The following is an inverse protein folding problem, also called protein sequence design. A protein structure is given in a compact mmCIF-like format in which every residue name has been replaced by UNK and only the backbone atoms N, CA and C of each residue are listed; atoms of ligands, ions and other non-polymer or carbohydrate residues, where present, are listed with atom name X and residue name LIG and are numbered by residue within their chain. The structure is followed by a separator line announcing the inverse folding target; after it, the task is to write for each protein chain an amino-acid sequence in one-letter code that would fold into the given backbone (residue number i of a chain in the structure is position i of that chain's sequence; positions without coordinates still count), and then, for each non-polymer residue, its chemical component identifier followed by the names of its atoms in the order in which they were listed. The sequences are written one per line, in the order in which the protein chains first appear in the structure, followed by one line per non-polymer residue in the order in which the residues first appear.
data_IF_451992716846
#
_entry.id   IF_451992716846
#
_cell.length_a   1.000
_cell.length_b   1.000
_cell.length_c   1.000
_cell.angle_alpha   90.00
_cell.angle_beta   90.00
_cell.angle_gamma   90.00
#
_symmetry.space_group_name_H-M   'P 1'
#
loop_
_entity.id
_entity.type
_entity.pdbx_description
1 polymer ?
#
# COMPACT_ATOMS: atom_id res chain seq x y z
N UNK A 1 -6.33 17.74 8.40
CA UNK A 1 -4.72 16.90 7.01
C UNK A 1 -4.98 16.01 6.73
N UNK A 2 -4.66 15.57 5.72
CA UNK A 2 -4.21 14.42 4.86
C UNK A 2 -3.19 13.27 5.71
N UNK A 3 -3.47 11.92 5.62
CA UNK A 3 -2.76 11.21 6.32
C UNK A 3 -1.76 10.17 4.95
N UNK A 4 -0.69 10.63 5.19
CA UNK A 4 0.69 10.09 3.96
C UNK A 4 0.63 8.58 4.66
N UNK A 5 0.71 8.10 4.07
CA UNK A 5 0.71 6.41 4.80
C UNK A 5 1.66 5.78 3.05
N UNK A 6 2.69 5.37 3.72
CA UNK A 6 4.09 4.46 3.29
C UNK A 6 3.28 2.66 3.37
N UNK A 7 3.50 2.32 1.82
CA UNK A 7 3.35 0.55 2.43
C UNK A 7 4.26 0.41 1.67
N UNK A 8 5.32 -0.68 2.35
CA UNK A 8 6.20 -1.11 2.31
C UNK A 8 6.83 -2.58 2.72
N UNK A 9 7.62 -3.57 2.41
CA UNK A 9 8.07 -4.38 2.74
C UNK A 9 9.62 -5.16 2.61
N UNK A 10 10.11 -6.06 3.97
CA UNK A 10 11.66 -6.22 3.74
C UNK A 10 11.23 -7.22 2.33
N UNK A 11 10.99 -7.93 1.60
CA UNK A 11 10.94 -8.72 0.26
C UNK A 11 10.10 -8.33 -0.67
N UNK A 12 10.90 -8.25 -2.05
CA UNK A 12 9.85 -8.46 -2.93
C UNK A 12 8.40 -9.54 -2.91
N UNK A 13 7.24 -9.42 -4.14
CA UNK A 13 6.38 -10.25 -4.09
C UNK A 13 5.49 -10.05 -2.53
N UNK A 14 5.76 -9.88 -1.20
CA UNK A 14 4.90 -9.71 -0.05
C UNK A 14 3.85 -9.23 -0.45
N UNK A 15 3.37 -8.29 -1.30
CA UNK A 15 1.88 -8.13 -2.08
C UNK A 15 1.72 -6.44 -1.20
N UNK A 16 2.59 -5.81 -1.20
CA UNK A 16 2.61 -4.46 -1.03
C UNK A 16 1.62 -3.41 -1.85
N UNK A 17 2.06 -3.68 -3.51
CA UNK A 17 0.68 -3.18 -4.25
C UNK A 17 -0.45 -3.68 -3.99
N UNK A 18 -0.79 -4.47 -4.09
CA UNK A 18 -2.12 -5.57 -3.06
C UNK A 18 -3.14 -4.99 -2.02
N UNK A 19 -2.20 -4.90 -1.18
CA UNK A 19 -2.21 -3.69 0.22
C UNK A 19 -2.55 -2.81 0.03
N UNK A 20 -1.62 -1.70 -0.76
CA UNK A 20 -2.21 -0.80 -1.35
C UNK A 20 -3.35 -0.21 -1.82
N UNK A 21 -3.57 -0.65 -2.82
CA UNK A 21 -4.25 -0.85 -3.41
C UNK A 21 -5.99 -0.90 -2.78
N UNK A 22 -6.23 -2.45 -2.27
CA UNK A 22 -7.25 -2.77 -1.59
C UNK A 22 -7.70 -2.23 -0.19
N UNK A 23 -7.25 -1.63 0.81
CA UNK A 23 -6.83 -0.92 1.94
C UNK A 23 -7.39 0.43 1.20
N UNK A 24 -6.66 0.62 -0.10
CA UNK A 24 -7.34 2.30 -0.35
C UNK A 24 -8.49 2.14 -0.84
N UNK A 25 -8.95 0.70 -1.93
CA UNK A 25 -10.38 0.60 -2.03
C UNK A 25 -11.08 0.17 -0.69
N UNK A 26 -10.94 0.03 0.14
CA UNK A 26 -11.81 -0.04 1.24
C UNK A 26 -12.35 0.87 2.02
N UNK A 27 -11.19 1.64 2.39
CA UNK A 27 -11.01 3.81 2.56
C UNK A 27 -12.21 4.73 1.74
N UNK A 28 -12.59 3.75 0.16
CA UNK A 28 -13.06 4.94 -0.37
C UNK A 28 -13.98 4.63 -0.71
N UNK A 29 -14.31 2.98 -0.29
CA UNK A 29 -15.80 2.54 -0.23
C UNK A 29 -16.86 3.45 0.10
N UNK A 30 -18.22 3.01 -0.13
CA UNK A 30 -19.47 3.83 0.23
C UNK A 30 -19.45 3.65 1.86
N UNK A 31 -18.61 2.79 2.51
CA UNK A 31 -18.83 2.62 3.76
C UNK A 31 -17.77 3.54 4.61
N UNK A 32 -16.62 3.94 4.25
CA UNK A 32 -16.13 4.86 4.85
C UNK A 32 -15.67 5.93 4.20
N UNK A 33 -15.48 6.39 2.63
CA UNK A 33 -16.66 7.60 2.03
C UNK A 33 -15.05 8.38 1.65
N UNK A 34 -13.89 7.99 2.04
CA UNK A 34 -12.44 8.62 2.20
C UNK A 34 -12.01 8.78 0.90
N UNK A 35 -11.49 10.59 0.43
CA UNK A 35 -10.70 10.79 -0.83
C UNK A 35 -9.87 9.82 -0.62
N UNK A 36 -9.40 9.03 -1.54
CA UNK A 36 -7.67 8.44 -1.65
C UNK A 36 -6.60 8.42 -3.03
N UNK A 37 -5.93 8.82 -2.41
CA UNK A 37 -5.24 8.80 -3.50
C UNK A 37 -3.48 8.19 -3.47
N UNK A 38 -3.92 6.88 -4.93
CA UNK A 38 -2.34 6.12 -4.64
C UNK A 38 -0.94 6.60 -5.39
N UNK A 39 0.11 6.96 -4.86
CA UNK A 39 1.29 7.22 -5.75
C UNK A 39 1.94 6.26 -5.27
N UNK A 40 2.13 5.55 -6.60
CA UNK A 40 3.44 4.42 -7.37
C UNK A 40 4.44 5.40 -7.66
N UNK A 41 5.59 4.57 -7.04
CA UNK A 41 6.94 5.00 -6.34
C UNK A 41 8.05 3.62 -6.97
N UNK A 42 7.24 2.80 -8.01
CA UNK A 42 7.70 1.48 -8.58
C UNK A 42 7.95 1.97 -10.10
N UNK A 43 9.25 2.91 -10.21
CA UNK A 43 9.57 3.06 -11.64
C UNK A 43 9.50 2.15 -12.63
N UNK A 44 9.02 2.33 -13.83
CA UNK A 44 9.32 1.22 -15.16
C UNK A 44 8.70 -0.45 -14.64
N UNK A 45 8.34 -0.23 -13.80
CA UNK A 45 7.36 -1.99 -13.20
C UNK A 45 5.94 -1.65 -13.00
N UNK A 46 5.13 -0.42 -13.88
CA UNK A 46 3.69 -0.30 -13.19
C UNK A 46 2.93 -0.88 -13.14
N UNK A 47 1.70 -1.25 -12.25
CA UNK A 47 1.13 -2.41 -12.13
C UNK A 47 -0.06 -1.75 -11.73
N UNK A 48 -0.30 -0.83 -10.77
CA UNK A 48 -1.34 -0.21 -10.39
C UNK A 48 -2.66 0.06 -11.36
N UNK A 49 -2.16 0.86 -12.49
CA UNK A 49 -3.22 1.10 -13.41
C UNK A 49 -4.05 -0.64 -14.12
N UNK A 50 -3.12 -1.23 -13.97
CA UNK A 50 -3.83 -2.91 -14.18
C UNK A 50 -4.71 -2.98 -13.56
N UNK A 51 -4.69 -2.69 -11.93
CA UNK A 51 -5.41 -3.36 -10.43
C UNK A 51 -6.19 -2.01 -10.06
N UNK A 52 -6.27 -1.12 -11.07
CA UNK A 52 -7.67 -0.20 -10.68
C UNK A 52 -8.33 0.13 -11.69
N UNK A 53 -7.98 -0.67 -12.91
CA UNK A 53 -9.02 -0.90 -14.32
C UNK A 53 -8.90 1.02 -15.29
N UNK A 54 -7.73 0.76 -14.98
CA UNK A 54 -7.42 2.27 -15.75
C UNK A 54 -6.14 2.50 -16.89
N UNK A 55 -6.19 1.04 -17.27
CA UNK A 55 -4.57 1.47 -18.00
C UNK A 55 -4.64 1.90 -19.47
N UNK A 56 -5.83 2.38 -19.86
CA UNK A 56 -6.56 2.64 -20.78
C UNK A 56 -6.62 4.67 -20.82
N UNK A 57 -6.72 4.66 -19.66
CA UNK A 57 -6.60 6.24 -19.39
C UNK A 57 -5.56 6.97 -18.66
N UNK A 58 -4.53 6.39 -18.47
CA UNK A 58 -2.98 7.20 -18.21
C UNK A 58 -2.17 7.64 -19.19
N UNK A 59 -2.25 9.12 -19.17
CA UNK A 59 -1.86 9.71 -20.05
C UNK A 59 -0.32 10.26 -19.87
N UNK A 60 -0.34 10.44 -18.31
CA UNK A 60 1.10 11.52 -17.96
C UNK A 60 1.23 10.81 -16.38
N UNK A 61 2.18 10.81 -15.98
CA UNK A 61 2.65 10.25 -14.95
C UNK A 61 3.55 11.05 -13.86
N UNK A 62 4.09 10.39 -12.93
CA UNK A 62 4.67 11.58 -11.72
C UNK A 62 6.21 12.30 -12.42
N UNK A 63 6.61 11.70 -12.84
CA UNK A 63 7.83 12.10 -13.90
C UNK A 63 7.27 13.44 -14.58
N UNK A 64 5.83 13.30 -15.77
CA UNK A 64 5.58 14.46 -16.15
C UNK A 64 5.31 15.75 -15.24
N UNK A 65 4.99 15.75 -14.04
CA UNK A 65 4.71 16.86 -13.17
C UNK A 65 5.55 16.92 -12.50
N UNK A 66 6.79 16.17 -11.96
CA UNK A 66 7.73 16.65 -11.20
C UNK A 66 8.83 17.21 -12.32
N UNK A 67 8.87 17.17 -13.34
CA UNK A 67 9.82 18.08 -14.86
C UNK A 67 8.81 18.97 -15.13
N UNK A 68 7.85 19.84 -14.34
CA UNK A 68 6.89 20.15 -15.02
C UNK A 68 6.03 20.17 -16.59
N UNK A 69 6.30 18.94 -17.08
CA UNK A 69 5.83 19.32 -18.31
C UNK A 69 3.87 19.12 -17.96
N UNK A 70 3.29 18.77 -17.29
CA UNK A 70 1.92 18.73 -17.05
C UNK A 70 1.91 19.27 -15.67
N UNK A 71 0.54 19.74 -14.89
CA UNK A 71 0.03 20.11 -13.80
C UNK A 71 -0.73 18.66 -13.21
N UNK A 72 -0.69 18.83 -12.22
CA UNK A 72 -1.04 17.40 -11.36
C UNK A 72 -1.78 16.81 -12.01
N UNK A 73 -2.75 17.49 -11.78
CA UNK A 73 -4.38 16.75 -12.32
C UNK A 73 -4.38 16.21 -13.20
N UNK A 74 -3.34 16.29 -14.28
CA UNK A 74 -3.84 15.66 -15.53
C UNK A 74 -2.79 14.46 -15.47
N UNK A 75 -1.96 14.02 -14.31
CA UNK A 75 -1.68 12.68 -14.07
C UNK A 75 -1.85 12.30 -12.90
N UNK A 76 -3.43 12.31 -12.48
CA UNK A 76 -4.10 11.87 -11.38
C UNK A 76 -5.40 11.34 -12.13
N UNK A 77 -5.34 10.03 -12.38
CA UNK A 77 -6.43 8.71 -12.60
C UNK A 77 -7.35 8.01 -11.46
N UNK A 78 -8.78 8.58 -12.31
CA UNK A 78 -9.48 7.98 -11.31
C UNK A 78 -9.63 6.26 -11.45
N UNK A 79 -9.68 5.63 -10.32
CA UNK A 79 -9.67 3.99 -10.31
C UNK A 79 -11.42 3.74 -11.50
N UNK A 80 -11.23 2.61 -11.98
CA UNK A 80 -12.28 2.28 -12.81
C UNK A 80 -13.24 2.06 -12.44
N UNK A 81 -13.43 1.71 -11.06
CA UNK A 81 -14.43 1.45 -10.51
C UNK A 81 -15.26 1.61 -8.96
N UNK A 82 -13.96 2.43 -8.43
CA UNK A 82 -14.08 3.83 -7.53
C UNK A 82 -14.42 5.03 -7.84
N UNK A 83 -15.35 6.05 -7.60
CA UNK A 83 -14.65 7.27 -8.04
C UNK A 83 -14.33 8.09 -6.90
N UNK A 84 -14.13 7.52 -5.84
CA UNK A 84 -13.09 8.40 -4.25
C UNK A 84 -12.34 7.59 -4.29
N UNK A 85 -11.00 6.42 -5.04
CA UNK A 85 -10.32 6.49 -5.60
C UNK A 85 -9.22 7.05 -6.53
N UNK A 86 -8.15 7.43 -6.31
CA UNK A 86 -7.43 8.16 -7.59
C UNK A 86 -6.07 7.28 -7.44
N UNK A 87 -5.00 7.51 -8.35
CA UNK A 87 -3.67 7.11 -8.44
C UNK A 87 -3.38 7.85 -9.01
N UNK A 88 -1.51 8.15 -8.83
CA UNK A 88 -0.79 8.73 -9.91
C UNK A 88 0.30 7.82 -9.89
N UNK A 89 0.33 7.27 -11.09
CA UNK A 89 1.36 6.21 -11.94
C UNK A 89 2.74 6.59 -11.71
N UNK A 90 4.05 5.98 -11.19
CA UNK A 90 5.06 6.01 -11.82
C UNK A 90 6.13 6.22 -12.59
N UNK A 91 6.62 6.96 -12.71
CA UNK A 91 7.65 7.19 -14.17
C UNK A 91 7.31 5.69 -15.07
N UNK A 92 7.47 6.16 -16.09
CA UNK A 92 7.85 4.68 -17.16
C UNK A 92 9.71 4.23 -17.05
N UNK A 93 10.21 5.63 -17.11
CA UNK A 93 11.82 5.59 -16.96
C UNK A 93 11.80 5.07 -15.52
N UNK A 94 12.96 3.65 -15.67
CA UNK A 94 13.58 2.89 -14.55
C UNK A 94 14.61 3.67 -13.73
N UNK A 95 15.12 4.58 -14.67
CA UNK A 95 15.78 5.56 -13.71
C UNK A 95 15.18 6.80 -13.08
N UNK A 96 14.36 7.19 -13.27
CA UNK A 96 13.39 8.32 -12.54
C UNK A 96 13.50 7.58 -11.34
N UNK A 97 13.94 8.39 -10.10
CA UNK A 97 14.30 8.91 -8.72
C UNK A 97 13.68 10.12 -8.39
N UNK A 98 12.22 10.45 -7.70
CA UNK A 98 12.03 11.56 -7.11
C UNK A 98 12.78 12.41 -6.06
N UNK A 99 13.21 13.71 -5.75
CA UNK A 99 13.95 14.51 -5.14
C UNK A 99 12.74 14.07 -4.07
N UNK A 100 13.56 14.26 -2.84
CA UNK A 100 12.91 14.29 -1.55
C UNK A 100 11.83 15.88 -1.65
N UNK A 101 12.35 16.77 -2.20
CA UNK A 101 12.07 17.88 -1.80
C UNK A 101 10.74 18.21 -2.56
N UNK A 102 10.73 17.06 -4.14
CA UNK A 102 10.03 17.81 -4.76
C UNK A 102 8.62 16.92 -4.50
N UNK A 103 9.04 15.61 -4.07
CA UNK A 103 7.83 14.67 -3.81
C UNK A 103 7.26 15.33 -2.28
N UNK A 104 7.98 16.02 -1.43
CA UNK A 104 7.27 16.45 -0.33
C UNK A 104 6.19 17.49 -1.28
N UNK A 105 6.92 18.33 -1.74
CA UNK A 105 5.77 19.67 -2.14
C UNK A 105 4.57 19.03 -3.32
N UNK A 106 4.99 17.95 -3.91
CA UNK A 106 3.64 17.62 -4.36
C UNK A 106 2.96 16.80 -3.41
N UNK A 107 3.39 15.83 -2.64
CA UNK A 107 2.44 15.52 -0.85
C UNK A 107 1.58 16.96 -0.44
N UNK A 108 2.37 17.83 0.11
CA UNK A 108 1.88 18.77 0.55
C UNK A 108 0.63 19.45 -0.12
N UNK A 109 0.87 19.74 -1.90
CA UNK A 109 -0.02 20.16 -2.42
C UNK A 109 -1.13 19.24 -2.66
N UNK A 110 -1.01 17.78 -2.62
CA UNK A 110 -2.25 17.02 -2.57
C UNK A 110 -3.25 16.55 -1.35
N UNK A 111 -2.75 16.82 0.04
CA UNK A 111 -2.98 16.63 0.95
C UNK A 111 -3.83 17.53 0.98
N UNK A 112 -4.19 18.45 0.66
CA UNK A 112 -5.37 19.53 0.73
C UNK A 112 -6.92 18.64 0.04
N UNK A 113 -6.52 18.08 -1.20
CA UNK A 113 -8.04 17.20 -1.52
C UNK A 113 -7.94 16.58 -1.28
N UNK A 114 -7.06 15.05 -0.76
CA UNK A 114 -7.20 14.47 -0.12
C UNK A 114 -7.06 13.26 1.46
N UNK A 115 -8.17 12.29 1.74
CA UNK A 115 -8.16 12.51 3.55
C UNK A 115 -6.36 11.48 3.72
N UNK A 116 -6.32 10.69 2.48
CA UNK A 116 -5.14 9.65 2.62
C UNK A 116 -4.52 10.21 1.76
N UNK A 117 -3.17 10.02 1.47
CA UNK A 117 -2.09 9.69 0.16
C UNK A 117 -1.14 7.88 0.92
N UNK A 118 -1.68 7.04 0.04
CA UNK A 118 -0.78 6.06 -0.07
C UNK A 118 -0.09 5.94 -1.00
N UNK A 119 1.58 5.67 -0.37
CA UNK A 119 2.69 5.55 -0.89
C UNK A 119 2.66 4.08 -1.44
N UNK A 120 2.87 3.20 -2.81
CA UNK A 120 3.55 2.10 -3.11
C UNK A 120 4.46 2.29 -3.21
N UNK A 121 5.39 1.63 -2.70
CA UNK A 121 7.06 1.76 -2.55
C UNK A 121 7.17 0.62 -3.48
N UNK A 122 8.56 0.93 -4.17
CA UNK A 122 9.58 -0.26 -5.23
C UNK A 122 9.65 -1.40 -4.35
N UNK A 123 10.23 -2.51 -4.41
CA UNK A 123 10.65 -3.32 -4.12
C UNK A 123 12.52 -3.19 -3.28
N UNK A 124 12.40 -3.46 -2.65
CA UNK A 124 13.96 -3.15 -1.61
C UNK A 124 14.47 -1.91 -0.37
N UNK A 125 15.09 -1.47 -0.50
CA UNK A 125 16.03 -0.51 0.51
C UNK A 125 16.79 0.30 -0.22
N UNK A 126 16.30 1.10 -1.26
CA UNK A 126 16.81 2.16 -2.09
C UNK A 126 16.61 3.30 -2.51
N UNK A 127 17.34 4.40 -2.80
CA UNK A 127 16.82 5.62 -3.04
C UNK A 127 15.09 6.18 -2.86
N UNK A 128 14.19 5.11 -4.26
CA UNK A 128 13.01 5.43 -3.83
C UNK A 128 12.29 5.13 -2.50
N UNK A 129 12.67 4.25 -1.58
CA UNK A 129 12.26 4.15 -0.33
C UNK A 129 12.25 5.26 0.66
N UNK A 130 13.83 5.43 1.01
CA UNK A 130 14.08 6.54 1.50
C UNK A 130 13.49 8.16 1.20
N UNK A 131 13.16 8.16 -0.19
CA UNK A 131 12.23 9.15 -0.69
C UNK A 131 11.35 9.76 0.08
N UNK A 132 10.17 8.26 -0.41
CA UNK A 132 8.82 7.85 0.13
C UNK A 132 9.12 7.77 1.87
N UNK A 133 10.01 7.39 2.43
CA UNK A 133 10.39 7.61 4.09
C UNK A 133 10.18 8.63 4.00
N UNK A 134 10.88 9.80 3.59
CA UNK A 134 11.15 11.36 3.72
C UNK A 134 9.84 12.32 4.29
N UNK A 135 8.63 11.39 3.73
CA UNK A 135 7.42 12.51 3.36
C UNK A 135 6.26 11.72 4.00
N UNK A 136 6.49 10.61 4.22
CA UNK A 136 5.60 9.67 5.27
C UNK A 136 4.77 10.24 6.44
N UNK A 137 3.83 9.55 7.22
CA UNK A 137 3.35 10.04 8.51
C UNK A 137 3.18 8.44 9.23
N UNK A 138 3.00 7.53 8.38
CA UNK A 138 3.05 6.37 9.46
C UNK A 138 3.05 5.42 8.33
N UNK A 139 3.35 4.19 8.73
CA UNK A 139 3.42 2.80 7.92
C UNK A 139 2.75 1.78 7.67
N UNK A 140 2.60 1.03 6.43
CA UNK A 140 1.74 -0.13 6.84
C UNK A 140 3.53 -1.23 6.38
N UNK A 141 3.95 -2.49 7.10
CA UNK A 141 5.24 -3.24 7.22
C UNK A 141 4.59 -4.31 6.57
N UNK A 142 4.21 -4.58 4.96
CA UNK A 142 3.83 -5.95 4.63
C UNK A 142 5.15 -6.94 4.94
N UNK A 143 4.28 -8.03 5.52
CA UNK A 143 4.91 -9.29 6.27
C UNK A 143 4.26 -11.02 5.33
N UNK A 144 5.05 -11.54 5.24
CA UNK A 144 4.12 -12.95 4.58
C UNK A 144 4.44 -14.10 5.99
N UNK A 145 3.92 -14.83 6.16
CA UNK A 145 4.54 -16.23 7.73
C UNK A 145 5.59 -17.26 6.64
N UNK A 146 6.92 -16.14 6.31
CA UNK A 146 7.66 -16.84 5.74
C UNK A 146 8.79 -16.71 6.88
N UNK A 147 10.08 -17.13 7.14
CA UNK A 147 10.94 -16.98 8.18
C UNK A 147 11.63 -15.85 7.80
N UNK A 148 12.05 -15.81 5.97
CA UNK A 148 12.88 -14.18 5.11
C UNK A 148 12.33 -13.65 5.59
N UNK A 149 11.03 -13.71 4.83
CA UNK A 149 10.05 -12.27 4.66
C UNK A 149 10.07 -11.98 6.58
N UNK A 150 9.98 -13.03 7.29
CA UNK A 150 9.81 -11.85 8.69
C UNK A 150 11.22 -11.15 9.44
N UNK A 151 12.53 -12.23 8.67
CA UNK A 151 13.47 -11.20 9.26
C UNK A 151 13.71 -10.10 8.76
N UNK A 152 13.30 -10.18 7.20
CA UNK A 152 13.42 -9.18 6.32
C UNK A 152 13.09 -8.37 6.31
N UNK A 153 11.42 -8.15 7.08
CA UNK A 153 10.24 -7.20 7.52
C UNK A 153 11.09 -6.64 9.02
N UNK A 154 11.62 -7.10 9.99
CA UNK A 154 11.95 -7.13 11.22
C UNK A 154 13.40 -6.09 10.76
N UNK A 155 14.09 -6.02 9.77
CA UNK A 155 15.19 -5.21 9.63
C UNK A 155 14.87 -4.03 9.02
N UNK A 156 13.71 -4.16 7.85
CA UNK A 156 12.86 -2.53 7.32
C UNK A 156 11.87 -1.83 8.62
N UNK A 157 11.45 -2.44 9.69
CA UNK A 157 10.69 -2.05 11.06
C UNK A 157 11.59 -0.95 11.94
N UNK A 158 13.14 -2.01 11.76
CA UNK A 158 14.11 -0.69 12.30
C UNK A 158 14.62 0.41 11.83
N UNK A 159 14.69 0.75 9.89
CA UNK A 159 14.85 1.35 9.47
C UNK A 159 13.57 2.37 9.59
N UNK A 160 12.16 2.19 9.33
CA UNK A 160 11.28 2.76 9.43
C UNK A 160 11.05 3.34 11.18
N UNK A 161 11.40 2.84 11.91
CA UNK A 161 11.53 3.82 13.32
C UNK A 161 12.98 4.65 13.59
N UNK A 162 14.27 4.25 12.86
CA UNK A 162 15.12 5.18 12.65
C UNK A 162 14.71 6.65 11.44
N UNK A 163 13.67 6.12 11.08
CA UNK A 163 13.60 7.40 10.46
C UNK A 163 12.57 8.09 10.85
N UNK A 164 11.63 8.04 11.91
CA UNK A 164 10.68 8.68 12.76
C UNK A 164 9.21 8.04 12.35
N UNK A 165 8.91 6.77 11.67
CA UNK A 165 7.98 6.15 11.55
C UNK A 165 7.36 5.38 12.49
N UNK A 166 7.25 5.60 14.01
CA UNK A 166 6.70 5.54 14.95
C UNK A 166 5.50 4.70 14.88
N UNK A 167 4.35 5.20 14.71
CA UNK A 167 3.24 4.64 13.70
C UNK A 167 3.51 3.10 12.74
N UNK A 168 4.18 2.43 12.62
CA UNK A 168 4.12 1.82 11.82
C UNK A 168 3.14 0.29 12.57
N UNK A 169 2.44 -0.35 11.42
CA UNK A 169 1.38 -1.42 11.86
C UNK A 169 1.64 -2.05 10.83
N UNK A 170 2.01 -3.64 11.07
CA UNK A 170 2.14 -4.89 10.24
C UNK A 170 1.24 -5.47 9.97
N UNK A 171 0.72 -5.76 8.37
CA UNK A 171 -0.14 -6.46 7.87
C UNK A 171 0.41 -7.76 7.88
N UNK A 172 -0.09 -8.82 8.00
CA UNK A 172 0.65 -10.33 7.45
C UNK A 172 -0.38 -10.82 6.60
N UNK A 173 0.36 -11.02 5.38
CA UNK A 173 0.01 -11.31 3.92
C UNK A 173 -0.18 -12.83 3.29
N UNK A 174 -1.19 -13.11 2.83
CA UNK A 174 -1.22 -14.50 2.46
C UNK A 174 -0.82 -15.67 3.29
N UNK A 175 -1.73 -15.54 4.27
CA UNK A 175 -2.11 -16.59 5.38
C UNK A 175 -2.48 -17.49 4.46
N UNK A 176 -2.39 -19.17 4.76
CA UNK A 176 -2.29 -20.50 4.46
C UNK A 176 -4.06 -20.16 4.76
N UNK A 177 -4.99 -20.82 4.04
CA UNK A 177 -5.86 -21.23 4.40
C UNK A 177 -6.20 -22.34 6.10
N UNK A 178 -4.88 -23.41 5.72
CA UNK A 178 -4.64 -24.13 6.83
C UNK A 178 -3.74 -23.67 7.50
N UNK A 179 -3.83 -23.49 9.19
CA UNK A 179 -2.25 -23.15 9.67
C UNK A 179 -1.25 -23.80 9.51
N UNK A 180 -1.32 -25.46 9.39
CA UNK A 180 -0.55 -26.65 9.06
C UNK A 180 0.26 -26.16 8.33
N UNK A 181 -0.35 -25.51 7.20
CA UNK A 181 0.68 -25.06 5.98
C UNK A 181 1.46 -23.90 5.99
N UNK A 182 1.69 -23.38 7.01
CA UNK A 182 2.35 -22.28 7.82
C UNK A 182 3.32 -23.26 7.82
N UNK A 183 4.86 -22.39 6.91
CA UNK A 183 5.95 -22.26 7.10
C UNK A 183 6.73 -22.41 8.90
N UNK A 184 5.69 -21.62 9.49
CA UNK A 184 5.98 -20.83 11.20
C UNK A 184 4.84 -21.25 12.11
N UNK A 185 5.27 -21.75 13.29
CA UNK A 185 4.15 -22.47 14.55
C UNK A 185 2.68 -21.53 14.30
N UNK A 186 2.78 -20.52 14.24
CA UNK A 186 1.50 -19.51 14.35
C UNK A 186 1.92 -17.94 14.40
N UNK A 187 0.55 -17.26 14.04
CA UNK A 187 0.74 -15.77 13.81
C UNK A 187 1.72 -14.79 14.56
N UNK A 188 1.79 -15.45 15.53
CA UNK A 188 1.84 -14.67 16.91
C UNK A 188 3.45 -14.97 17.25
N UNK A 189 4.58 -15.41 16.26
CA UNK A 189 5.35 -15.95 15.75
C UNK A 189 5.93 -14.54 14.99
N UNK A 190 5.33 -14.31 13.95
CA UNK A 190 5.38 -13.96 13.12
C UNK A 190 5.45 -11.84 13.90
N UNK A 191 4.41 -11.43 14.69
CA UNK A 191 4.11 -10.50 15.36
C UNK A 191 5.74 -10.16 15.97
N UNK A 192 6.08 -11.48 16.64
CA UNK A 192 7.10 -11.16 17.74
C UNK A 192 8.31 -11.42 16.91
N UNK A 193 8.56 -11.86 15.93
CA UNK A 193 9.56 -11.87 15.34
C UNK A 193 10.11 -10.34 14.69
N UNK A 194 8.77 -9.55 14.09
CA UNK A 194 9.09 -8.31 13.48
C UNK A 194 8.98 -7.38 14.16
N UNK A 195 8.37 -7.66 15.52
CA UNK A 195 8.33 -6.54 16.73
C UNK A 195 7.50 -5.25 16.53
N UNK A 196 6.40 -5.62 15.03
CA UNK A 196 5.13 -3.90 14.75
C UNK A 196 4.09 -4.52 15.19
N UNK A 197 2.98 -3.74 15.75
CA UNK A 197 1.44 -3.59 15.93
C UNK A 197 0.70 -4.24 15.13
N UNK A 198 0.55 -5.73 14.72
CA UNK A 198 -0.58 -5.97 13.73
C UNK A 198 -1.59 -5.10 13.95
N UNK A 199 -2.27 -4.64 12.45
CA UNK A 199 -3.91 -4.07 12.27
C UNK A 199 -4.57 -4.79 11.36
N UNK A 200 -3.68 -6.17 11.19
CA UNK A 200 -4.84 -6.94 9.66
C UNK A 200 -3.95 -8.47 9.10
N UNK A 201 -4.72 -9.24 9.45
CA UNK A 201 -4.50 -10.72 8.76
C UNK A 201 -4.87 -11.05 7.42
N UNK A 202 -4.47 -10.93 6.24
CA UNK A 202 -4.88 -11.24 5.28
C UNK A 202 -4.31 -12.59 4.65
N UNK A 203 -5.84 -13.46 4.30
CA UNK A 203 -6.21 -14.77 3.65
C UNK A 203 -5.38 -15.38 2.10
N UNK A 204 -4.83 -15.94 2.09
CA UNK A 204 -3.69 -16.30 0.67
C UNK A 204 -5.55 -16.79 -0.18
N UNK A 205 -5.54 -15.51 -1.27
CA UNK A 205 -7.00 -15.93 -1.55
C UNK A 205 -6.87 -15.85 -3.12
N UNK A 206 -6.78 -16.79 -4.20
CA UNK A 206 -6.47 -16.64 -5.99
C UNK A 206 -7.81 -16.14 -6.40
N UNK A 207 -8.83 -15.46 -5.76
CA UNK A 207 -9.80 -14.13 -5.86
C UNK A 207 -8.92 -12.87 -6.07
N UNK A 208 -8.26 -12.79 -5.29
CA UNK A 208 -7.49 -11.58 -4.89
C UNK A 208 -6.62 -10.88 -6.27
N UNK A 209 -5.34 -12.32 -6.35
CA UNK A 209 -4.89 -12.22 -7.75
C UNK A 209 -5.66 -11.76 -8.71
N UNK A 210 -6.81 -12.59 -9.04
CA UNK A 210 -7.71 -12.14 -10.24
C UNK A 210 -8.20 -11.45 -10.02
N UNK A 211 -9.08 -10.32 -9.49
CA UNK A 211 -9.29 -9.53 -9.13
C UNK A 211 -8.65 -8.47 -9.80
N UNK A 212 -6.41 -8.19 -8.99
CA UNK A 212 -6.20 -7.45 -9.57
C UNK A 212 -5.54 -7.22 -11.11
N UNK A 213 -5.60 -8.56 -11.39
CA UNK A 213 -5.32 -8.59 -12.99
C UNK A 213 -6.38 -8.07 -13.54
N UNK A 214 -7.69 -8.24 -14.00
CA UNK A 214 -8.60 -8.00 -13.85
C UNK A 214 -9.33 -6.34 -14.02
N UNK A 215 -8.58 -5.87 -13.23
CA UNK A 215 -8.81 -4.29 -12.55
C UNK A 215 -10.26 -4.18 -11.66
N UNK A 216 -10.15 -5.22 -11.13
CA UNK A 216 -12.18 -5.50 -10.77
C UNK A 216 -11.75 -5.51 -9.02
N UNK A 217 -12.91 -4.65 -8.72
CA UNK A 217 -13.30 -4.81 -7.00
C UNK A 217 -13.32 -6.26 -6.13
N UNK A 218 -12.46 -6.41 -5.67
CA UNK A 218 -12.57 -7.77 -4.62
C UNK A 218 -14.30 -8.11 -4.46
N UNK A 219 -14.67 -9.60 -4.46
CA UNK A 219 -16.16 -9.69 -4.15
C UNK A 219 -16.61 -9.20 -2.79
N UNK A 220 -17.81 -8.37 -2.28
CA UNK A 220 -17.95 -8.18 -1.00
C UNK A 220 -18.00 -9.28 0.39
N UNK A 221 -18.46 -10.27 -0.39
CA UNK A 221 -17.96 -11.80 0.60
C UNK A 221 -17.08 -12.84 0.90
N UNK A 222 -15.86 -12.09 0.08
CA UNK A 222 -14.62 -12.32 0.18
C UNK A 222 -14.04 -12.43 1.60
N UNK A 223 -13.34 -13.39 2.31
CA UNK A 223 -12.77 -12.98 3.07
C UNK A 223 -11.54 -11.52 3.47
N UNK A 224 -10.89 -11.65 2.26
CA UNK A 224 -9.77 -10.95 2.19
C UNK A 224 -10.75 -9.47 1.83
N UNK A 225 -11.56 -9.35 1.32
CA UNK A 225 -12.28 -8.09 1.12
C UNK A 225 -12.98 -7.77 2.73
N UNK A 226 -13.38 -8.33 3.62
CA UNK A 226 -14.06 -8.14 4.38
C UNK A 226 -12.53 -7.98 5.61
N UNK A 227 -11.42 -8.40 5.34
CA UNK A 227 -10.77 -7.87 6.25
C UNK A 227 -9.62 -6.68 5.71
N UNK A 228 -9.96 -6.39 4.39
CA UNK A 228 -9.28 -4.77 3.97
C UNK A 228 -10.60 -3.65 4.38
N UNK A 229 -11.64 -4.17 4.90
CA UNK A 229 -12.61 -3.62 5.06
C UNK A 229 -12.20 -3.22 6.72
N UNK A 230 -12.10 -4.16 7.44
CA UNK A 230 -11.46 -4.09 8.93
C UNK A 230 -10.40 -3.41 9.26
N UNK A 231 -9.38 -3.57 8.01
CA UNK A 231 -8.29 -2.94 8.36
C UNK A 231 -8.21 -1.41 8.34
N UNK A 232 -9.34 -0.70 6.86
CA UNK A 232 -9.82 0.46 6.79
C UNK A 232 -10.68 0.94 8.43
N UNK A 233 -11.35 0.58 8.88
CA UNK A 233 -12.11 0.81 10.26
C UNK A 233 -11.12 0.71 11.12
N UNK A 234 -9.89 -0.30 11.62
CA UNK A 234 -8.60 0.28 12.57
C UNK A 234 -8.11 1.16 12.09
N UNK A 235 -7.41 1.50 10.89
CA UNK A 235 -7.25 2.94 10.57
C UNK A 235 -8.11 4.28 10.72
N UNK A 236 -9.37 3.88 11.26
CA UNK A 236 -9.87 5.14 11.75
C UNK A 236 -10.30 5.18 13.14
N UNK A 237 -9.46 4.13 13.90
CA UNK A 237 -9.96 4.19 15.29
C UNK A 237 -11.16 3.24 15.81
N UNK A 238 -11.44 2.82 14.56
CA UNK A 238 -12.20 2.04 15.31
C UNK A 238 -11.54 0.68 15.84
N UNK A 239 -12.50 0.00 17.40
CA UNK A 239 -12.35 -1.19 17.60
C UNK A 239 -12.84 -2.53 17.08
N UNK A 240 -12.27 -3.07 16.06
CA UNK A 240 -12.75 -4.41 15.11
C UNK A 240 -11.44 -5.46 15.90
N UNK A 241 -12.10 -6.62 16.06
CA UNK A 241 -11.03 -7.80 17.14
C UNK A 241 -10.63 -8.08 15.32
N UNK A 242 -9.15 -8.62 15.80
CA UNK A 242 -8.82 -9.51 14.68
C UNK A 242 -9.59 -10.54 14.63
N UNK A 243 -9.92 -11.07 13.35
CA UNK A 243 -10.31 -12.44 12.85
C UNK A 243 -9.36 -13.30 12.65
N UNK A 244 -8.54 -14.32 13.23
CA UNK A 244 -7.33 -14.26 13.03
C UNK A 244 -8.40 -16.37 13.30
N UNK A 245 -8.80 -16.84 12.38
CA UNK A 245 -9.42 -18.31 12.15
C UNK A 245 -8.67 -19.36 11.14
#
# INVERSE_FOLDING_TARGET
MSHIKLVTSGKGGAGKSTVSVYTAAALASPQYGKRVLLLEMDAGLRGLDIMLGASDRTVFDMGDVLESRCEPIKAIVACGYLRSLHFMPAPTDRGFCPKADDLRRLCKGLSEYYDYLIIDTPAGLGVGFDVSLSVADSAFLVATPDPISMRDAASVAGLLFEGGIDDTKLIINRIPQRPAQMPVENLDAVIDAVGVQLIGALPEEREVARCAALGRPLPSESPAAKEFLNIAGRMQGLYIPLDIR
#
